data_IF_344902776633
#
_entry.id   IF_344902776633
#
_cell.length_a   1.000
_cell.length_b   1.000
_cell.length_c   1.000
_cell.angle_alpha   90.00
_cell.angle_beta   90.00
_cell.angle_gamma   90.00
#
_symmetry.space_group_name_H-M   'P 1'
#
loop_
_entity.id
_entity.type
_entity.pdbx_description
1 polymer ?
#
# COMPACT_ATOMS: atom_id res chain seq x y z
N UNK A 1 -11.93 22.04 8.19
CA UNK A 1 -12.59 20.74 7.20
C UNK A 1 -13.93 20.87 7.78
N UNK A 2 -14.87 20.55 7.55
CA UNK A 2 -16.10 21.02 8.63
C UNK A 2 -17.06 19.81 7.83
N UNK A 3 -17.47 18.85 8.80
CA UNK A 3 -18.00 18.00 8.65
C UNK A 3 -19.96 18.82 8.93
N UNK A 4 -20.63 17.89 7.68
CA UNK A 4 -22.33 18.30 7.41
C UNK A 4 -23.24 17.38 8.06
N UNK A 5 -24.07 18.02 9.33
CA UNK A 5 -24.83 16.69 9.70
C UNK A 5 -25.80 15.77 8.52
N UNK A 6 -25.62 15.20 8.50
CA UNK A 6 -26.39 14.15 7.05
C UNK A 6 -25.07 13.74 5.80
N UNK A 7 -24.21 14.47 5.64
CA UNK A 7 -23.75 14.13 4.90
C UNK A 7 -22.39 12.98 4.88
N UNK A 8 -22.29 12.04 4.36
CA UNK A 8 -20.97 11.25 4.51
C UNK A 8 -20.01 11.80 3.63
N UNK A 9 -19.15 12.39 4.39
CA UNK A 9 -17.43 12.89 4.07
C UNK A 9 -16.15 11.23 4.02
N UNK A 10 -16.07 11.45 2.20
CA UNK A 10 -14.80 10.02 2.40
C UNK A 10 -13.23 10.79 2.52
N UNK A 11 -12.49 10.54 3.30
CA UNK A 11 -11.15 10.81 2.90
C UNK A 11 -10.23 9.63 2.63
N UNK A 12 -9.45 10.41 1.81
CA UNK A 12 -8.72 9.04 0.89
C UNK A 12 -7.05 9.16 1.75
N UNK A 13 -6.36 8.01 1.94
CA UNK A 13 -5.00 8.49 2.28
C UNK A 13 -4.33 7.39 1.27
N UNK A 14 -2.97 7.90 0.63
CA UNK A 14 -2.17 6.98 -0.18
C UNK A 14 -1.32 6.59 0.47
N UNK A 15 -0.72 5.42 0.62
CA UNK A 15 -0.01 4.57 1.03
C UNK A 15 1.54 4.08 0.21
N UNK A 16 2.79 4.73 0.48
CA UNK A 16 3.65 4.08 -0.08
C UNK A 16 4.39 3.36 0.66
N UNK A 17 3.82 1.80 0.29
CA UNK A 17 4.83 0.81 0.92
C UNK A 17 6.45 0.86 1.01
N UNK A 18 7.26 0.42 1.69
CA UNK A 18 8.72 0.20 1.83
C UNK A 18 9.08 -1.45 1.65
N UNK A 19 10.07 -2.04 0.95
CA UNK A 19 10.76 -3.09 1.49
C UNK A 19 10.20 -4.00 2.87
N UNK A 20 10.52 -2.76 4.15
CA UNK A 20 10.82 -3.28 5.11
C UNK A 20 9.07 -3.81 5.52
N UNK A 21 8.11 -3.79 4.46
CA UNK A 21 6.14 -3.90 5.14
C UNK A 21 6.19 -4.82 4.02
N UNK A 22 6.88 -5.35 3.24
CA UNK A 22 6.73 -6.77 2.81
C UNK A 22 6.33 -8.20 4.13
N UNK A 23 5.13 -8.35 3.88
CA UNK A 23 4.62 -9.47 5.10
C UNK A 23 3.88 -8.88 6.32
N UNK A 24 3.87 -7.62 6.48
CA UNK A 24 3.15 -7.07 7.42
C UNK A 24 2.05 -6.74 6.95
N UNK A 25 1.12 -6.72 8.34
CA UNK A 25 -0.26 -6.58 8.03
C UNK A 25 -0.49 -4.91 8.30
N UNK A 26 -1.23 -4.30 7.19
CA UNK A 26 -1.50 -2.90 7.60
C UNK A 26 -3.12 -2.76 7.78
N UNK A 27 -3.17 -1.67 9.18
CA UNK A 27 -4.61 -1.37 9.24
C UNK A 27 -4.69 -0.08 10.05
N UNK A 28 -6.18 0.03 9.64
CA UNK A 28 -6.02 1.57 10.65
C UNK A 28 -5.99 1.66 12.08
N UNK A 29 -5.64 1.86 12.96
CA UNK A 29 -4.96 1.76 14.16
C UNK A 29 -6.08 2.87 14.97
N UNK A 30 -6.10 3.30 14.58
CA UNK A 30 -7.24 4.65 15.24
C UNK A 30 -7.69 5.88 14.04
N UNK A 31 -9.03 6.73 14.63
CA UNK A 31 -9.37 7.93 13.86
C UNK A 31 -9.62 8.61 14.96
N UNK A 32 -9.48 9.81 15.31
CA UNK A 32 -9.70 10.93 15.92
C UNK A 32 -10.87 11.80 15.19
N UNK A 33 -11.79 11.80 15.62
CA UNK A 33 -12.38 13.14 14.95
C UNK A 33 -12.51 14.32 16.22
N UNK A 34 -11.99 15.20 15.79
CA UNK A 34 -12.28 16.41 16.60
C UNK A 34 -13.28 17.69 16.07
N UNK A 35 -14.47 17.75 17.09
CA UNK A 35 -16.06 18.73 16.65
C UNK A 35 -15.57 19.79 17.77
N UNK A 36 -15.84 21.05 17.41
CA UNK A 36 -15.67 22.01 18.14
C UNK A 36 -14.01 23.11 16.86
N UNK A 37 -13.77 24.15 18.12
CA UNK A 37 -12.95 25.16 18.23
C UNK A 37 -11.80 24.60 18.80
N UNK A 38 -10.62 25.10 18.48
CA UNK A 38 -9.16 25.39 19.47
C UNK A 38 -9.41 26.13 20.66
N UNK A 39 -9.95 27.47 20.12
CA UNK A 39 -10.70 28.49 21.15
C UNK A 39 -12.18 28.08 21.77
N UNK A 40 -12.62 27.24 22.12
CA UNK A 40 -13.77 26.86 22.89
C UNK A 40 -14.11 25.57 23.37
N UNK A 41 -14.78 25.09 23.62
CA UNK A 41 -15.36 23.42 23.88
C UNK A 41 -15.15 22.47 22.83
N UNK A 42 -13.85 21.69 22.74
CA UNK A 42 -13.89 20.77 21.25
C UNK A 42 -14.63 19.21 22.69
N UNK A 43 -15.17 18.45 21.37
CA UNK A 43 -15.12 16.91 21.67
C UNK A 43 -14.59 15.97 20.89
N UNK A 44 -13.38 15.38 21.17
CA UNK A 44 -12.36 14.52 20.42
C UNK A 44 -13.49 12.78 20.46
N UNK A 45 -14.10 12.76 19.33
CA UNK A 45 -14.49 11.35 19.35
C UNK A 45 -13.18 10.23 18.81
N UNK A 46 -12.99 9.11 19.20
CA UNK A 46 -11.57 8.86 19.09
C UNK A 46 -12.06 7.15 18.59
N UNK A 47 -12.46 7.06 17.94
CA UNK A 47 -12.52 5.41 17.04
C UNK A 47 -11.15 4.49 17.26
N UNK A 48 -10.20 3.54 18.12
CA UNK A 48 -9.75 2.93 18.14
C UNK A 48 -9.73 1.21 17.50
N UNK A 49 -8.98 1.02 16.60
CA UNK A 49 -8.59 0.55 15.49
C UNK A 49 -9.69 -0.80 15.61
N UNK A 50 -9.54 -1.79 15.24
CA UNK A 50 -9.87 -3.36 14.91
C UNK A 50 -8.79 -4.17 14.86
N UNK A 51 -8.51 -3.97 15.45
CA UNK A 51 -7.09 -4.69 16.03
C UNK A 51 -7.05 -5.37 17.86
N UNK A 52 -8.10 -4.93 18.34
CA UNK A 52 -7.94 -5.94 19.47
C UNK A 52 -9.43 -6.91 19.67
N UNK A 53 -9.22 -7.91 19.69
CA UNK A 53 -10.03 -8.89 19.36
C UNK A 53 -11.05 -8.97 18.27
N UNK A 54 -11.45 -10.12 17.26
CA UNK A 54 -12.43 -10.22 16.80
C UNK A 54 -13.71 -10.14 17.28
N UNK A 55 -14.43 -9.08 18.02
CA UNK A 55 -15.68 -8.65 18.11
C UNK A 55 -15.92 -8.28 17.50
N UNK A 56 -16.60 -9.43 16.28
CA UNK A 56 -17.47 -9.42 15.21
C UNK A 56 -17.89 -8.44 14.52
N UNK A 57 -17.78 -8.94 13.43
CA UNK A 57 -18.83 -8.47 12.22
C UNK A 57 -20.09 -8.77 12.46
N UNK A 58 -20.62 -9.70 13.42
CA UNK A 58 -21.68 -9.91 13.97
C UNK A 58 -22.37 -8.72 14.99
N UNK A 59 -21.20 -8.22 15.55
CA UNK A 59 -21.57 -6.80 16.62
C UNK A 59 -21.67 -5.50 15.84
N UNK A 60 -20.78 -5.07 15.10
CA UNK A 60 -21.39 -4.08 13.83
C UNK A 60 -22.55 -4.15 12.94
N UNK A 61 -23.33 -5.28 12.84
CA UNK A 61 -24.31 -6.23 11.82
C UNK A 61 -25.74 -6.09 13.34
N UNK A 62 -25.24 -6.06 14.80
CA UNK A 62 -26.38 -6.10 15.47
C UNK A 62 -26.72 -5.05 15.87
N UNK A 63 -25.83 -3.74 15.94
CA UNK A 63 -25.76 -2.48 15.99
C UNK A 63 -26.60 -1.40 14.70
N UNK A 64 -26.41 -1.90 13.47
CA UNK A 64 -27.02 -1.54 12.25
C UNK A 64 -28.38 -2.58 12.34
N UNK A 65 -28.56 -3.20 12.86
CA UNK A 65 -30.29 -3.60 12.90
C UNK A 65 -30.86 -2.83 14.27
N UNK A 66 -30.14 -2.33 14.96
CA UNK A 66 -30.85 -1.93 15.95
C UNK A 66 -31.73 -0.45 15.23
N UNK A 67 -31.59 -0.21 14.37
CA UNK A 67 -32.07 0.77 13.71
C UNK A 67 -32.81 0.49 13.10
N UNK A 68 -34.13 0.53 13.77
CA UNK A 68 -35.65 -0.43 13.28
C UNK A 68 -36.22 0.46 11.81
N UNK A 69 -36.07 2.06 11.88
CA UNK A 69 -36.30 2.71 10.57
C UNK A 69 -34.89 2.73 9.32
N UNK A 70 -35.47 2.35 8.24
CA UNK A 70 -34.65 2.20 7.14
C UNK A 70 -34.98 4.02 6.16
N UNK A 71 -34.19 5.11 6.65
CA UNK A 71 -34.77 6.20 5.88
C UNK A 71 -34.82 5.76 3.95
N UNK A 72 -35.29 6.55 3.82
CA UNK A 72 -35.43 6.38 2.03
C UNK A 72 -34.25 7.47 1.60
N UNK A 73 -32.93 7.02 1.63
CA UNK A 73 -31.76 7.55 1.17
C UNK A 73 -32.20 8.06 -0.20
N UNK A 74 -31.81 9.15 -0.54
CA UNK A 74 -31.56 10.15 -1.96
C UNK A 74 -30.10 9.29 -2.51
N UNK A 75 -31.09 8.69 -4.11
CA UNK A 75 -30.34 8.37 -5.04
C UNK A 75 -28.39 8.19 -4.54
N UNK A 76 -28.03 9.17 -4.66
CA UNK A 76 -26.71 9.89 -4.15
C UNK A 76 -26.03 9.46 -3.03
N UNK A 77 -26.48 8.84 -1.92
CA UNK A 77 -26.31 8.54 -0.77
C UNK A 77 -25.99 7.27 -0.48
N UNK A 78 -24.69 6.76 -0.08
CA UNK A 78 -24.10 5.36 0.09
C UNK A 78 -24.81 4.90 1.43
N UNK A 79 -25.44 4.04 1.57
CA UNK A 79 -25.91 3.37 2.47
C UNK A 79 -25.12 2.63 3.28
N UNK A 80 -25.14 2.87 4.94
CA UNK A 80 -23.58 2.53 5.25
C UNK A 80 -23.47 1.16 5.60
N UNK A 81 -25.05 -0.05 5.63
CA UNK A 81 -24.86 -1.33 5.80
C UNK A 81 -24.93 -1.70 4.40
N UNK A 82 -24.43 -1.21 3.04
CA UNK A 82 -23.94 -1.88 1.85
C UNK A 82 -22.76 -1.57 1.90
N UNK A 83 -21.68 -1.09 3.17
CA UNK A 83 -20.14 -0.64 3.28
C UNK A 83 -19.67 -2.05 3.75
N UNK A 84 -18.81 -2.98 2.77
CA UNK A 84 -17.72 -4.09 3.26
C UNK A 84 -16.53 -3.40 4.12
N UNK A 85 -16.50 -3.46 5.47
CA UNK A 85 -15.41 -3.18 5.81
C UNK A 85 -14.24 -3.97 5.97
N UNK A 86 -13.00 -3.74 5.11
CA UNK A 86 -12.22 -4.36 5.17
C UNK A 86 -10.68 -3.48 5.75
N UNK A 87 -11.15 -3.99 7.25
CA UNK A 87 -10.24 -3.49 8.65
C UNK A 87 -8.06 -3.21 8.08
N UNK A 88 -8.05 -4.29 7.32
CA UNK A 88 -7.03 -4.94 7.20
C UNK A 88 -6.33 -5.32 5.98
N UNK A 89 -5.24 -5.18 5.62
CA UNK A 89 -4.91 -5.96 4.20
C UNK A 89 -3.50 -6.14 4.64
N UNK A 90 -2.30 -6.99 3.81
CA UNK A 90 -0.92 -7.06 3.96
C UNK A 90 -0.59 -7.29 2.60
N UNK A 91 0.66 -6.39 2.49
CA UNK A 91 1.77 -6.37 1.21
C UNK A 91 2.56 -7.99 1.37
N UNK A 92 2.09 -8.07 0.20
CA UNK A 92 2.76 -9.72 -0.36
C UNK A 92 3.91 -9.25 -1.80
N UNK A 93 4.89 -9.76 -1.07
CA UNK A 93 5.90 -10.29 -2.43
C UNK A 93 5.84 -10.42 -3.81
N UNK A 94 6.39 -10.23 -4.53
CA UNK A 94 5.70 -10.40 -5.94
C UNK A 94 7.16 -10.48 -6.68
N UNK A 95 7.13 -10.82 -8.01
CA UNK A 95 8.53 -11.33 -9.00
C UNK A 95 7.83 -9.75 -10.00
N UNK A 96 9.10 -8.91 -9.88
CA UNK A 96 8.84 -7.43 -10.36
C UNK A 96 8.57 -8.23 -12.19
N UNK A 97 7.67 -7.18 -12.43
CA UNK A 97 7.66 -7.07 -14.12
C UNK A 97 8.66 -6.04 -14.92
N UNK A 98 10.20 -6.82 -14.68
CA UNK A 98 11.34 -5.95 -15.19
C UNK A 98 11.93 -7.01 -16.13
N UNK A 99 12.74 -6.27 -16.99
CA UNK A 99 13.49 -7.49 -17.83
C UNK A 99 14.41 -6.29 -17.66
N UNK A 100 15.53 -7.34 -17.56
CA UNK A 100 17.47 -7.31 -17.28
C UNK A 100 18.01 -7.62 -18.60
N UNK A 101 18.70 -7.17 -19.05
CA UNK A 101 19.84 -7.64 -20.37
C UNK A 101 21.44 -7.07 -20.44
N UNK A 102 22.12 -8.41 -20.08
CA UNK A 102 23.15 -7.96 -20.34
C UNK A 102 24.18 -8.12 -21.75
N UNK A 103 24.80 -6.83 -21.92
CA UNK A 103 25.05 -7.79 -23.13
C UNK A 103 26.63 -7.00 -22.98
N UNK A 104 27.76 -8.09 -23.43
CA UNK A 104 29.19 -7.98 -23.32
C UNK A 104 29.83 -8.50 -24.06
N UNK A 105 30.84 -7.96 -24.91
CA UNK A 105 31.96 -8.25 -26.06
C UNK A 105 33.19 -8.89 -25.42
N UNK A 106 34.00 -9.75 -25.89
CA UNK A 106 34.76 -10.38 -25.15
C UNK A 106 36.22 -9.59 -25.93
N UNK A 107 37.11 -9.38 -24.94
CA UNK A 107 37.78 -7.76 -25.10
C UNK A 107 38.98 -8.30 -26.31
N UNK A 108 39.07 -8.24 -27.83
CA UNK A 108 40.15 -8.04 -28.43
C UNK A 108 41.67 -8.12 -28.16
N UNK A 109 42.37 -7.46 -27.13
CA UNK A 109 43.59 -7.28 -26.94
C UNK A 109 43.70 -7.46 -25.31
N UNK A 110 44.65 -7.91 -24.97
CA UNK A 110 45.07 -7.92 -23.20
C UNK A 110 45.52 -6.74 -23.30
N UNK A 111 44.37 -6.27 -22.12
CA UNK A 111 44.78 -4.89 -21.23
C UNK A 111 43.60 -3.88 -21.88
N UNK A 112 42.68 -4.62 -23.04
CA UNK A 112 41.91 -3.82 -23.13
C UNK A 112 40.15 -3.51 -22.39
N UNK A 113 39.83 -2.20 -22.02
CA UNK A 113 38.32 -1.98 -21.21
C UNK A 113 37.40 -2.77 -21.68
N UNK A 114 36.92 -4.33 -20.88
CA UNK A 114 35.75 -4.87 -20.75
C UNK A 114 34.74 -3.41 -20.91
N UNK A 115 33.87 -3.88 -22.10
CA UNK A 115 32.98 -3.25 -22.09
C UNK A 115 31.46 -4.00 -22.13
N UNK A 116 31.11 -4.00 -20.56
CA UNK A 116 29.37 -4.08 -20.50
C UNK A 116 28.05 -3.08 -20.53
N UNK A 117 26.86 -3.80 -21.02
CA UNK A 117 26.02 -2.36 -21.60
C UNK A 117 25.01 -3.50 -21.02
N UNK A 118 24.17 -2.75 -19.92
CA UNK A 118 23.17 -3.32 -19.19
C UNK A 118 21.94 -2.64 -19.59
N UNK A 119 20.63 -3.28 -20.06
CA UNK A 119 19.52 -2.75 -20.74
C UNK A 119 18.61 -3.35 -19.32
N UNK A 120 17.74 -2.34 -18.46
CA UNK A 120 16.95 -2.50 -18.42
C UNK A 120 15.76 -1.88 -18.46
N UNK A 121 14.63 -2.72 -18.33
CA UNK A 121 13.09 -1.90 -18.98
C UNK A 121 12.27 -2.70 -18.24
N UNK A 122 11.53 -1.52 -17.25
CA UNK A 122 10.23 -1.66 -16.65
C UNK A 122 9.09 -1.95 -17.48
N UNK A 123 7.91 -3.23 -17.13
CA UNK A 123 7.00 -3.26 -17.30
C UNK A 123 5.93 -3.32 -16.92
N UNK A 124 6.26 -2.59 -15.22
CA UNK A 124 5.15 -2.09 -14.10
C UNK A 124 4.34 -0.72 -14.70
N UNK A 125 3.10 -0.85 -14.43
CA UNK A 125 2.10 -0.37 -14.31
C UNK A 125 2.38 1.40 -13.76
N UNK A 126 3.53 1.40 -12.59
CA UNK A 126 3.81 2.86 -12.18
C UNK A 126 5.40 2.87 -12.37
N UNK A 127 5.44 4.40 -12.30
CA UNK A 127 6.81 4.26 -12.30
C UNK A 127 7.70 3.60 -11.06
N UNK A 128 8.54 3.49 -11.44
CA UNK A 128 10.13 3.17 -10.87
C UNK A 128 10.81 4.22 -9.84
N UNK A 129 11.15 4.27 -8.70
CA UNK A 129 11.79 5.55 -8.35
C UNK A 129 13.12 5.20 -8.02
N UNK A 130 14.39 6.08 -7.10
CA UNK A 130 15.12 5.64 -6.59
C UNK A 130 15.86 4.59 -6.91
N UNK A 131 15.83 4.00 -7.95
CA UNK A 131 16.77 2.94 -8.86
C UNK A 131 18.73 2.94 -8.36
N UNK A 132 18.61 1.94 -8.11
CA UNK A 132 19.99 1.69 -7.77
C UNK A 132 20.33 0.06 -8.72
N UNK A 133 21.33 -0.09 -9.10
CA UNK A 133 22.45 -0.85 -10.11
C UNK A 133 23.39 -1.18 -8.83
N UNK A 134 23.72 -2.61 -8.73
CA UNK A 134 24.78 -2.96 -8.40
C UNK A 134 25.64 -4.30 -9.31
N UNK A 135 26.59 -3.95 -9.54
CA UNK A 135 27.53 -4.89 -10.57
C UNK A 135 28.52 -5.69 -9.73
N UNK A 136 28.64 -6.98 -9.84
CA UNK A 136 29.96 -7.33 -8.92
C UNK A 136 30.47 -8.33 -10.48
N UNK A 137 31.82 -8.54 -9.97
CA UNK A 137 32.69 -9.65 -11.01
C UNK A 137 33.00 -10.60 -9.94
N UNK A 138 32.58 -11.47 -10.53
CA UNK A 138 33.21 -13.19 -10.12
C UNK A 138 34.52 -13.77 -10.45
N UNK A 139 35.57 -14.01 -9.51
CA UNK A 139 36.90 -14.61 -10.48
C UNK A 139 36.05 -16.21 -11.08
N UNK A 140 36.42 -15.91 -12.91
CA UNK A 140 35.78 -17.46 -13.34
C UNK A 140 36.72 -18.16 -12.36
N UNK A 141 36.54 -19.77 -12.01
CA UNK A 141 36.97 -20.98 -11.85
C UNK A 141 37.85 -21.36 -13.09
N UNK A 142 39.07 -21.48 -13.30
CA UNK A 142 39.22 -22.32 -14.31
C UNK A 142 38.65 -23.23 -14.65
N UNK A 143 38.10 -23.52 -16.24
CA UNK A 143 38.19 -25.14 -16.48
C UNK A 143 38.32 -24.68 -18.32
N UNK A 144 39.63 -24.63 -18.14
CA UNK A 144 39.83 -24.80 -19.73
C UNK A 144 39.32 -26.52 -20.07
N UNK A 145 38.43 -26.44 -20.64
CA UNK A 145 38.00 -27.20 -21.47
C UNK A 145 37.89 -27.13 -22.88
N UNK A 146 39.54 -26.74 -23.35
CA UNK A 146 39.42 -27.85 -24.96
C UNK A 146 40.60 -27.21 -25.41
#
# INVERSE_FOLDING_TARGET
MCLVPGKTRKLLFKFVAKTEDVGKKIEITCVDLVLGSEMGRCVVLSWQGGGGDAASSQEALQAARSFKRRPRLPDNELHWDSITVQASTMIISRVPNISVQLRHEPPALMNEMYCLVVTVQSHEKTQIRDVKLTAGLKPGKHSFCK
#
